data_IF_910744700484
#
_entry.id   IF_910744700484
#
_cell.length_a   1.000
_cell.length_b   1.000
_cell.length_c   1.000
_cell.angle_alpha   90.00
_cell.angle_beta   90.00
_cell.angle_gamma   90.00
#
_symmetry.space_group_name_H-M   'P 1'
#
loop_
_entity.id
_entity.type
_entity.pdbx_description
1 polymer ?
#
# COMPACT_ATOMS: atom_id res chain seq x y z
N UNK A 1 1.50 26.50 1.74
CA UNK A 1 2.50 25.45 1.91
C UNK A 1 2.82 25.22 0.09
N UNK A 2 3.29 24.83 -0.27
CA UNK A 2 3.79 23.61 -1.40
C UNK A 2 4.31 22.69 -0.64
N UNK A 3 3.77 20.91 -1.55
CA UNK A 3 3.83 20.09 -1.05
C UNK A 3 3.52 19.25 -2.71
N UNK A 4 4.86 18.37 -2.56
CA UNK A 4 5.18 17.84 -4.18
C UNK A 4 4.70 15.89 -4.02
N UNK A 5 3.72 15.56 -4.51
CA UNK A 5 3.15 14.15 -4.36
C UNK A 5 3.95 13.76 -5.40
N UNK A 6 5.26 12.86 -5.60
CA UNK A 6 6.07 12.38 -6.46
C UNK A 6 6.04 10.60 -6.28
N UNK A 7 5.35 9.97 -7.43
CA UNK A 7 5.44 8.84 -8.09
C UNK A 7 5.38 8.18 -9.12
N UNK A 8 5.01 6.65 -9.79
CA UNK A 8 5.18 6.35 -11.09
C UNK A 8 3.49 6.04 -10.93
N UNK A 9 2.90 5.96 -12.41
CA UNK A 9 1.76 5.90 -12.61
C UNK A 9 0.85 4.05 -11.38
N UNK A 10 -0.04 4.25 -11.35
CA UNK A 10 -0.61 3.63 -10.31
C UNK A 10 -0.63 3.37 -8.58
N UNK A 11 0.86 4.29 -8.65
CA UNK A 11 1.80 4.36 -6.90
C UNK A 11 0.75 4.48 -6.08
N UNK A 12 -0.80 5.16 -6.04
CA UNK A 12 -1.99 5.61 -5.53
C UNK A 12 -1.67 7.21 -5.18
N UNK A 13 -0.50 7.84 -5.66
CA UNK A 13 -0.23 9.15 -5.50
C UNK A 13 -1.84 10.25 -6.01
N UNK A 14 -2.52 9.72 -6.82
CA UNK A 14 -3.47 10.82 -6.65
C UNK A 14 -4.92 10.21 -5.78
N UNK A 15 -4.99 9.17 -5.62
CA UNK A 15 -5.76 8.92 -4.73
C UNK A 15 -5.56 9.35 -3.25
N UNK A 16 -4.53 9.08 -2.75
CA UNK A 16 -3.92 10.03 -1.80
C UNK A 16 -4.08 11.93 -1.97
N UNK A 17 -3.98 11.92 -2.71
CA UNK A 17 -4.34 13.69 -3.13
C UNK A 17 -5.72 14.33 -2.68
N UNK A 18 -6.16 13.30 -3.30
CA UNK A 18 -7.86 13.30 -3.10
C UNK A 18 -8.31 13.00 -1.82
N UNK A 19 -8.24 12.04 -1.19
CA UNK A 19 -8.35 11.72 0.12
C UNK A 19 -8.14 12.63 1.61
N UNK A 20 -6.63 12.79 0.77
CA UNK A 20 -6.06 13.74 2.09
C UNK A 20 -5.93 15.12 1.65
N UNK A 21 -6.44 15.64 0.68
CA UNK A 21 -5.62 16.96 0.62
C UNK A 21 -7.21 17.68 -0.01
N UNK A 22 -8.03 17.48 -1.21
CA UNK A 22 -8.99 17.95 -1.57
C UNK A 22 -10.48 17.80 -0.78
N UNK A 23 -10.69 16.86 -0.34
CA UNK A 23 -12.29 16.33 0.15
C UNK A 23 -11.78 17.41 1.34
N UNK A 24 -10.76 17.02 2.31
CA UNK A 24 -10.41 17.50 3.53
C UNK A 24 -10.39 19.72 3.22
N UNK A 25 -10.09 20.11 2.36
CA UNK A 25 -10.42 21.46 1.62
C UNK A 25 -11.57 21.58 1.09
N UNK A 26 -12.29 21.04 0.32
CA UNK A 26 -13.64 21.25 0.03
C UNK A 26 -14.45 21.22 1.29
N UNK A 27 -14.33 20.47 2.32
CA UNK A 27 -15.10 20.38 3.40
C UNK A 27 -14.75 21.26 4.54
N UNK A 28 -13.68 22.12 4.87
CA UNK A 28 -13.27 22.99 5.22
C UNK A 28 -14.01 24.25 4.55
N UNK A 29 -14.48 24.16 3.35
CA UNK A 29 -14.99 25.55 2.28
C UNK A 29 -14.06 26.19 2.33
N UNK A 30 -12.20 25.78 1.76
CA UNK A 30 -12.07 26.44 0.80
C UNK A 30 -12.58 26.52 -0.22
N UNK A 31 -11.82 27.65 -1.00
CA UNK A 31 -11.88 27.87 -2.73
C UNK A 31 -10.98 26.82 -3.19
N UNK A 32 -11.48 26.02 -4.18
CA UNK A 32 -10.30 25.03 -4.83
C UNK A 32 -10.44 25.74 -6.11
N UNK A 33 -8.91 25.32 -6.59
CA UNK A 33 -8.16 25.61 -7.94
C UNK A 33 -8.00 23.93 -8.13
N UNK A 34 -8.71 23.44 -9.44
CA UNK A 34 -8.02 21.89 -9.35
C UNK A 34 -7.60 21.61 -11.21
N UNK A 35 -6.66 21.41 -11.72
CA UNK A 35 -6.03 21.38 -12.65
C UNK A 35 -5.72 19.36 -12.70
N UNK A 36 -6.68 18.73 -12.78
CA UNK A 36 -6.73 17.04 -12.25
C UNK A 36 -7.03 16.67 -13.33
N UNK A 37 -6.98 15.61 -14.72
CA UNK A 37 -7.48 15.12 -15.71
C UNK A 37 -8.68 14.04 -15.30
N UNK A 38 -9.68 13.65 -15.96
CA UNK A 38 -10.41 13.13 -15.50
C UNK A 38 -11.46 13.36 -14.11
N UNK A 39 -11.28 15.09 -13.31
CA UNK A 39 -11.98 15.07 -12.01
C UNK A 39 -13.22 15.67 -12.81
N UNK A 40 -14.57 15.37 -12.59
CA UNK A 40 -15.86 15.75 -12.40
C UNK A 40 -16.33 16.14 -11.63
N UNK A 41 -17.02 17.11 -11.48
CA UNK A 41 -17.91 18.12 -10.29
C UNK A 41 -19.10 17.09 -9.84
N UNK A 42 -19.79 16.73 -10.87
CA UNK A 42 -21.11 16.13 -11.29
C UNK A 42 -21.31 14.69 -10.41
N UNK A 43 -20.17 14.08 -10.75
CA UNK A 43 -19.85 12.60 -9.89
C UNK A 43 -19.37 13.19 -8.39
N UNK A 44 -19.16 14.12 -8.25
CA UNK A 44 -18.58 14.86 -6.92
C UNK A 44 -19.47 15.03 -5.86
N UNK A 45 -20.27 16.14 -6.56
CA UNK A 45 -21.93 16.24 -6.11
C UNK A 45 -22.61 14.91 -5.65
N UNK A 46 -22.62 14.39 -6.02
CA UNK A 46 -23.26 12.60 -5.73
C UNK A 46 -22.54 12.31 -4.98
N UNK A 47 -21.15 12.19 -4.93
CA UNK A 47 -20.37 11.45 -3.67
C UNK A 47 -20.37 12.36 -2.56
N UNK A 48 -20.30 13.58 -2.54
CA UNK A 48 -20.36 14.86 -1.20
C UNK A 48 -21.98 14.73 -0.65
N UNK A 49 -22.95 14.19 -1.60
CA UNK A 49 -24.17 14.60 -1.73
C UNK A 49 -24.65 16.29 -1.73
N UNK A 50 -23.59 17.08 -2.26
CA UNK A 50 -23.68 18.41 -2.17
C UNK A 50 -24.25 19.06 -4.04
N UNK A 51 -25.26 19.87 -4.01
CA UNK A 51 -25.58 20.65 -5.22
C UNK A 51 -24.80 20.81 -6.23
N UNK A 52 -24.55 20.72 -7.54
CA UNK A 52 -23.57 20.94 -8.31
C UNK A 52 -23.25 22.39 -8.53
N UNK A 53 -23.93 23.49 -8.14
CA UNK A 53 -24.17 24.74 -8.53
C UNK A 53 -23.29 25.21 -7.14
N UNK A 54 -23.22 24.94 -5.82
CA UNK A 54 -22.15 24.74 -4.92
C UNK A 54 -20.87 24.70 -4.78
N UNK A 55 -20.81 23.79 -5.84
CA UNK A 55 -19.43 23.36 -5.65
C UNK A 55 -18.78 23.78 -6.96
N UNK A 56 -19.84 24.04 -7.73
CA UNK A 56 -18.87 24.98 -9.32
C UNK A 56 -18.34 26.45 -8.46
N UNK A 57 -19.77 26.97 -7.04
CA UNK A 57 -19.00 28.14 -6.60
C UNK A 57 -17.50 28.17 -5.90
N UNK A 58 -17.82 26.70 -5.54
CA UNK A 58 -16.12 26.80 -4.81
C UNK A 58 -15.30 25.96 -5.40
N UNK A 59 -15.21 25.10 -6.40
CA UNK A 59 -14.32 24.83 -7.37
C UNK A 59 -14.19 24.77 -8.97
N UNK A 60 -12.58 25.48 -8.90
CA UNK A 60 -12.61 26.23 -10.95
C UNK A 60 -11.95 25.21 -10.84
N UNK A 61 -12.50 24.10 -12.03
CA UNK A 61 -11.84 23.67 -12.74
C UNK A 61 -10.60 24.31 -14.00
N UNK A 62 -9.17 23.70 -13.95
CA UNK A 62 -8.38 24.19 -15.29
C UNK A 62 -8.06 23.51 -16.03
N UNK A 63 -8.97 23.16 -17.10
CA UNK A 63 -9.13 22.38 -18.54
C UNK A 63 -7.01 22.69 -19.27
N UNK A 64 -7.36 24.35 -19.72
CA UNK A 64 -5.88 24.27 -20.41
C UNK A 64 -4.89 24.54 -19.26
N UNK A 65 -3.79 23.87 -19.60
CA UNK A 65 -2.59 23.59 -18.75
C UNK A 65 -1.59 25.03 -19.61
N UNK A 66 -1.57 25.64 -20.24
CA UNK A 66 -0.63 26.53 -20.51
C UNK A 66 -1.20 27.88 -20.38
N UNK A 67 -2.55 27.92 -19.84
CA UNK A 67 -3.34 29.31 -19.12
C UNK A 67 -2.79 29.01 -17.81
N UNK A 68 -2.39 27.86 -16.82
CA UNK A 68 -2.43 27.96 -15.70
C UNK A 68 -1.59 29.01 -14.91
N UNK A 69 -0.16 28.89 -15.32
CA UNK A 69 0.79 29.96 -14.90
C UNK A 69 -0.08 31.69 -14.69
N UNK A 70 -0.52 32.32 -16.28
CA UNK A 70 -0.76 33.51 -15.88
C UNK A 70 -2.52 33.04 -14.47
N UNK A 71 -2.89 32.40 -14.56
CA UNK A 71 -4.15 31.71 -13.65
C UNK A 71 -3.70 32.02 -11.93
N UNK A 72 -2.93 31.41 -11.92
CA UNK A 72 -1.92 31.67 -10.76
C UNK A 72 -1.93 33.22 -9.89
N UNK A 73 -2.07 33.84 -10.59
CA UNK A 73 -1.20 35.34 -10.20
C UNK A 73 -2.52 35.80 -9.84
N UNK A 74 -4.12 35.41 -10.69
CA UNK A 74 -5.41 35.68 -10.04
C UNK A 74 -6.57 34.84 -9.51
N UNK A 75 -5.92 33.93 -8.63
CA UNK A 75 -6.39 32.88 -7.10
C UNK A 75 -6.85 33.90 -6.07
N UNK A 76 -8.03 33.69 -5.61
CA UNK A 76 -8.35 34.18 -4.38
C UNK A 76 -7.12 33.56 -2.87
N UNK A 77 -7.24 34.46 -2.16
CA UNK A 77 -6.85 34.52 -1.01
C UNK A 77 -7.11 33.05 -0.22
N UNK A 78 -6.36 32.51 0.41
CA UNK A 78 -6.79 31.70 1.44
C UNK A 78 -7.28 30.11 0.63
N UNK A 79 -7.48 29.97 -0.56
CA UNK A 79 -7.57 29.20 -1.57
C UNK A 79 -6.42 28.10 -1.34
N UNK A 80 -6.80 26.96 -2.15
CA UNK A 80 -6.30 25.43 -2.77
C UNK A 80 -5.76 25.35 -3.76
N UNK A 81 -4.87 25.13 -4.29
CA UNK A 81 -4.76 24.61 -5.51
C UNK A 81 -4.25 23.41 -5.70
N UNK A 82 -4.92 22.13 -6.71
CA UNK A 82 -4.25 20.87 -6.52
C UNK A 82 -3.94 20.67 -8.46
N UNK A 83 -2.87 20.69 -9.09
CA UNK A 83 -1.85 20.22 -9.89
C UNK A 83 -1.90 18.71 -10.16
N UNK A 84 -2.51 18.04 -11.19
CA UNK A 84 -2.17 16.91 -12.03
C UNK A 84 -0.96 16.90 -13.05
N UNK A 85 -0.35 16.37 -12.63
CA UNK A 85 1.20 16.18 -13.89
C UNK A 85 2.12 17.16 -13.94
N UNK A 86 2.39 17.89 -12.81
CA UNK A 86 2.56 19.56 -12.91
C UNK A 86 3.93 19.67 -14.02
N UNK A 87 4.60 18.65 -14.24
CA UNK A 87 5.51 18.80 -15.75
C UNK A 87 4.83 19.30 -16.49
N UNK A 88 3.39 18.97 -17.02
CA UNK A 88 2.86 19.89 -17.91
C UNK A 88 3.18 21.47 -18.26
N UNK A 89 3.29 21.70 -16.85
CA UNK A 89 2.92 23.17 -16.33
C UNK A 89 4.48 23.73 -16.14
N UNK A 90 5.28 23.17 -15.41
CA UNK A 90 5.78 23.75 -15.06
C UNK A 90 8.01 22.96 -15.60
N UNK A 91 7.69 22.43 -16.53
CA UNK A 91 8.58 21.81 -17.34
C UNK A 91 10.45 21.85 -17.32
N UNK A 92 10.97 20.56 -16.21
CA UNK A 92 12.57 20.82 -16.55
C UNK A 92 12.71 21.25 -17.59
N UNK A 93 13.85 22.41 -17.56
CA UNK A 93 14.84 23.15 -18.62
C UNK A 93 13.96 24.74 -18.96
N UNK A 94 12.70 24.40 -18.77
CA UNK A 94 11.74 25.34 -18.72
C UNK A 94 11.94 26.41 -18.48
N UNK A 95 11.77 27.95 -19.05
CA UNK A 95 12.31 29.50 -17.84
C UNK A 95 10.77 29.80 -17.34
N UNK A 96 10.43 29.31 -16.10
CA UNK A 96 9.16 30.05 -15.52
C UNK A 96 9.18 31.29 -15.75
N UNK A 97 8.63 32.37 -15.92
CA UNK A 97 8.62 33.85 -15.65
C UNK A 97 8.52 33.91 -14.28
N UNK A 98 9.08 35.31 -14.04
CA UNK A 98 9.91 35.76 -13.24
C UNK A 98 8.61 36.27 -12.16
N UNK A 99 7.59 36.43 -12.56
CA UNK A 99 6.15 36.74 -11.83
C UNK A 99 6.03 35.47 -11.21
N UNK A 100 5.45 34.75 -11.66
CA UNK A 100 4.84 33.41 -11.12
C UNK A 100 6.28 32.49 -10.19
N UNK A 101 7.26 32.65 -10.17
CA UNK A 101 8.05 32.42 -9.33
C UNK A 101 8.02 33.32 -7.85
N UNK A 102 8.29 34.76 -8.40
CA UNK A 102 7.86 35.40 -7.18
C UNK A 102 6.81 34.90 -6.40
N UNK A 103 5.51 35.19 -7.47
CA UNK A 103 4.52 34.36 -6.50
C UNK A 103 4.28 33.24 -6.00
N UNK A 104 4.52 32.09 -6.27
CA UNK A 104 5.35 30.78 -5.87
C UNK A 104 5.83 31.53 -4.69
N UNK A 105 7.16 31.72 -4.67
CA UNK A 105 7.75 32.11 -3.08
C UNK A 105 6.93 33.00 -2.38
N UNK A 106 5.45 33.62 -2.11
CA UNK A 106 4.78 34.72 -1.74
C UNK A 106 3.60 34.06 -1.18
N UNK A 107 3.47 32.80 -1.87
CA UNK A 107 1.81 32.02 -1.70
C UNK A 107 1.51 31.62 -0.46
N UNK A 108 2.46 31.64 0.82
CA UNK A 108 1.86 32.00 2.21
C UNK A 108 1.56 32.91 2.56
N UNK A 109 1.91 33.97 2.22
CA UNK A 109 1.55 35.43 2.60
C UNK A 109 -0.30 35.63 2.33
N UNK A 110 -0.55 34.85 1.22
CA UNK A 110 -1.97 34.98 0.60
C UNK A 110 -2.69 33.62 1.68
N UNK A 111 -2.10 32.77 1.99
CA UNK A 111 -2.50 31.60 2.75
C UNK A 111 -2.62 30.71 1.64
N UNK A 112 -2.27 30.62 0.80
CA UNK A 112 -2.39 29.60 -0.38
C UNK A 112 -2.15 28.25 -0.17
N UNK A 113 -2.32 27.04 -0.41
CA UNK A 113 -1.70 26.15 -0.23
C UNK A 113 -1.72 25.38 -2.05
N UNK A 114 -0.63 24.58 -2.16
CA UNK A 114 0.01 24.44 -3.59
C UNK A 114 0.12 22.73 -3.10
N UNK A 115 -0.76 21.97 -3.88
CA UNK A 115 -0.40 20.38 -4.17
C UNK A 115 -0.39 20.34 -5.27
N UNK A 116 1.42 19.71 -5.43
CA UNK A 116 1.44 19.50 -6.90
C UNK A 116 2.12 18.07 -7.18
N UNK A 117 1.28 17.76 -8.10
CA UNK A 117 1.38 15.63 -8.23
C UNK A 117 2.70 15.76 -10.29
N UNK A 118 3.40 15.03 -9.62
CA UNK A 118 4.71 14.86 -10.66
C UNK A 118 5.04 13.03 -10.26
N UNK A 119 5.19 12.12 -11.54
CA UNK A 119 6.07 11.12 -11.93
C UNK A 119 7.15 11.11 -11.30
N UNK A 120 7.95 12.39 -11.33
CA UNK A 120 9.18 12.32 -10.68
C UNK A 120 9.64 13.61 -10.52
N UNK A 121 10.16 14.54 -9.61
CA UNK A 121 10.65 15.65 -9.33
C UNK A 121 11.19 16.19 -10.02
N UNK A 122 12.56 15.68 -11.00
CA UNK A 122 13.23 16.04 -11.78
C UNK A 122 12.51 16.36 -13.07
N UNK A 123 11.61 16.11 -13.32
CA UNK A 123 10.68 16.48 -14.52
C UNK A 123 10.02 18.05 -14.27
N UNK A 124 10.07 18.41 -13.41
CA UNK A 124 10.21 19.47 -12.75
C UNK A 124 11.35 21.18 -12.78
N UNK A 125 10.93 21.78 -13.23
CA UNK A 125 11.85 22.89 -13.21
C UNK A 125 12.50 23.49 -12.04
N UNK A 126 14.18 23.38 -11.64
CA UNK A 126 14.85 23.62 -10.47
C UNK A 126 13.82 24.89 -9.87
N UNK A 127 13.64 25.82 -10.29
CA UNK A 127 13.06 26.86 -9.64
C UNK A 127 11.67 26.56 -8.72
N UNK A 128 10.89 25.69 -9.15
CA UNK A 128 9.74 25.44 -8.46
C UNK A 128 10.36 24.17 -7.74
N UNK A 129 11.16 23.29 -7.59
CA UNK A 129 11.54 22.39 -6.95
C UNK A 129 11.96 22.98 -5.74
N UNK A 130 12.89 23.76 -5.32
CA UNK A 130 13.51 24.44 -4.46
C UNK A 130 12.42 24.98 -3.59
N UNK A 131 10.90 25.53 -3.84
CA UNK A 131 10.27 26.15 -3.27
C UNK A 131 9.25 24.92 -2.55
N UNK A 132 9.63 23.73 -3.18
CA UNK A 132 8.52 22.96 -2.53
C UNK A 132 9.25 22.47 -0.70
N UNK A 133 8.46 22.56 0.21
CA UNK A 133 8.07 22.12 1.05
C UNK A 133 8.12 20.76 2.31
N UNK A 134 7.59 19.91 1.39
CA UNK A 134 7.39 18.80 1.29
C UNK A 134 7.20 17.99 0.54
N UNK A 135 7.83 17.04 0.80
CA UNK A 135 7.32 15.52 -0.94
C UNK A 135 7.08 14.46 -0.31
N UNK A 136 6.49 13.66 -0.30
CA UNK A 136 5.48 12.79 -0.55
C UNK A 136 5.63 11.44 -1.44
N UNK A 137 6.59 10.82 -1.56
CA UNK A 137 7.06 9.88 -2.53
C UNK A 137 6.49 8.00 -2.16
N UNK A 138 5.42 8.38 -3.45
CA UNK A 138 5.18 6.83 -3.42
C UNK A 138 5.43 5.84 -4.28
N UNK A 139 5.70 4.58 -3.62
CA UNK A 139 5.95 3.60 -4.61
C UNK A 139 4.68 2.72 -4.27
N UNK A 140 4.79 2.07 -5.55
CA UNK A 140 4.20 0.97 -6.62
C UNK A 140 3.95 -0.31 -6.00
N UNK A 141 2.79 -0.55 -4.54
CA UNK A 141 2.68 -1.67 -4.21
C UNK A 141 1.89 -2.94 -4.68
N UNK A 142 2.00 -2.89 -6.03
CA UNK A 142 1.42 -3.73 -7.25
C UNK A 142 3.12 -4.59 -7.16
N UNK A 143 3.68 -4.13 -7.12
CA UNK A 143 5.46 -5.03 -7.52
C UNK A 143 5.52 -6.12 -6.15
N UNK A 144 4.99 -6.01 -4.96
CA UNK A 144 5.00 -6.51 -4.17
C UNK A 144 3.35 -7.29 -3.55
N UNK A 145 2.36 -7.65 -4.51
CA UNK A 145 1.19 -8.82 -4.37
C UNK A 145 0.42 -7.70 -3.39
N UNK A 146 0.44 -6.72 -3.13
CA UNK A 146 -0.25 -5.90 -2.18
C UNK A 146 -0.94 -4.72 -3.14
N UNK A 147 -2.22 -5.05 -3.68
CA UNK A 147 -2.77 -3.96 -4.32
C UNK A 147 -3.65 -3.06 -3.73
N UNK A 148 -3.91 -3.15 -2.73
CA UNK A 148 -5.21 -2.04 -1.66
C UNK A 148 -4.24 -1.47 -1.00
N UNK A 149 -3.25 -1.23 -1.02
CA UNK A 149 -2.37 -0.27 -0.17
C UNK A 149 -1.80 0.42 -1.11
N UNK A 150 -1.32 1.74 -0.29
CA UNK A 150 -0.38 2.95 -0.88
C UNK A 150 0.89 2.66 0.36
N UNK A 151 2.07 3.14 -0.12
CA UNK A 151 2.85 3.30 0.97
C UNK A 151 4.11 4.85 0.14
N UNK A 152 3.81 5.67 1.32
CA UNK A 152 4.41 6.86 0.84
C UNK A 152 5.53 7.08 1.78
N UNK A 153 6.58 7.77 1.36
CA UNK A 153 7.86 8.09 2.04
C UNK A 153 7.77 9.54 2.03
N UNK A 154 7.70 10.16 3.29
CA UNK A 154 7.26 12.05 3.63
C UNK A 154 8.79 12.49 3.88
N UNK A 155 9.57 13.47 2.64
CA UNK A 155 10.65 14.05 3.08
C UNK A 155 10.26 15.56 3.10
N UNK A 156 11.64 15.75 2.98
CA UNK A 156 11.18 17.70 2.85
C UNK A 156 11.57 18.12 1.47
N UNK A 157 12.46 18.78 1.54
CA UNK A 157 12.63 19.17 0.21
C UNK A 157 12.56 18.03 -1.12
N UNK A 158 12.28 17.62 -2.64
CA UNK A 158 12.18 16.71 -2.95
C UNK A 158 13.91 16.07 -3.00
N UNK A 159 15.03 17.22 -3.19
CA UNK A 159 16.04 17.03 -3.26
C UNK A 159 16.76 16.10 -1.97
N UNK A 160 16.51 16.35 -1.02
CA UNK A 160 16.38 15.65 0.24
C UNK A 160 16.14 14.09 0.14
N UNK A 161 17.25 13.35 0.63
CA UNK A 161 16.91 11.53 0.50
C UNK A 161 16.26 11.52 1.82
N UNK A 162 16.67 11.96 2.89
CA UNK A 162 16.37 11.86 4.22
C UNK A 162 14.38 11.56 4.22
N UNK A 163 14.13 10.35 4.85
CA UNK A 163 12.52 10.23 5.21
C UNK A 163 12.55 10.66 6.04
N UNK A 164 11.66 11.58 6.37
CA UNK A 164 10.81 11.85 8.04
C UNK A 164 9.81 10.65 8.38
N UNK A 165 9.00 10.70 7.62
CA UNK A 165 8.15 9.31 8.22
C UNK A 165 7.81 8.84 6.95
N UNK A 166 7.01 7.33 7.52
CA UNK A 166 6.70 6.24 6.10
C UNK A 166 4.97 6.72 6.84
N UNK A 167 4.34 6.87 5.47
CA UNK A 167 3.00 6.58 5.94
C UNK A 167 2.69 5.36 4.89
N UNK A 168 1.65 4.64 5.45
CA UNK A 168 1.07 3.73 4.76
C UNK A 168 -0.64 3.61 4.79
N UNK A 169 -1.27 3.00 4.44
CA UNK A 169 -2.64 3.23 4.03
C UNK A 169 -2.88 1.65 3.17
N UNK A 170 -4.49 1.74 3.39
CA UNK A 170 -5.22 1.12 2.21
C UNK A 170 -6.44 2.30 1.62
N UNK A 171 -6.90 1.79 0.95
CA UNK A 171 -7.44 2.27 -0.06
C UNK A 171 -8.80 2.18 0.07
N UNK A 172 -9.27 3.36 0.47
CA UNK A 172 -10.92 3.46 0.65
C UNK A 172 -11.71 2.84 -0.58
N UNK A 173 -12.59 1.67 -0.29
CA UNK A 173 -13.46 1.36 -1.85
C UNK A 173 -14.26 2.75 -1.80
N UNK A 174 -14.95 3.43 -1.08
CA UNK A 174 -15.82 4.16 -2.00
C UNK A 174 -15.33 5.75 -2.70
N UNK A 175 -13.92 5.70 -1.46
CA UNK A 175 -13.33 7.32 -2.37
C UNK A 175 -12.42 6.37 -3.73
N UNK A 176 -11.90 5.02 -3.46
CA UNK A 176 -11.29 4.56 -4.53
C UNK A 176 -12.27 4.45 -5.61
N UNK A 177 -13.71 4.10 -5.72
CA UNK A 177 -15.01 3.78 -6.91
C UNK A 177 -15.48 5.79 -7.09
N UNK A 178 -15.36 5.97 -6.61
CA UNK A 178 -15.52 7.52 -6.73
C UNK A 178 -14.33 8.26 -8.12
N UNK A 179 -12.78 7.68 -7.52
CA UNK A 179 -11.81 8.01 -8.51
C UNK A 179 -11.59 7.18 -9.54
N UNK A 180 -11.97 5.80 -9.53
CA UNK A 180 -11.29 4.85 -10.44
C UNK A 180 -12.54 5.05 -11.45
N UNK A 181 -13.85 5.19 -11.38
CA UNK A 181 -14.66 5.65 -12.18
C UNK A 181 -14.13 6.77 -12.70
N UNK A 182 -13.35 7.74 -12.61
CA UNK A 182 -12.59 8.83 -13.76
C UNK A 182 -11.61 8.31 -14.69
N UNK A 183 -10.78 7.55 -13.66
CA UNK A 183 -9.91 6.95 -14.61
C UNK A 183 -10.32 6.07 -15.86
N UNK A 184 -11.40 5.43 -15.50
CA UNK A 184 -12.13 4.77 -17.12
C UNK A 184 -12.35 5.25 -17.97
N UNK A 185 -12.52 6.67 -18.12
CA UNK A 185 -13.01 7.70 -19.29
C UNK A 185 -12.10 7.91 -19.95
N UNK A 186 -10.99 7.48 -19.99
CA UNK A 186 -9.86 7.77 -21.21
C UNK A 186 -8.66 6.85 -21.34
N UNK A 187 -8.38 5.88 -20.63
CA UNK A 187 -7.27 4.79 -21.03
C UNK A 187 -8.33 2.94 -20.80
N UNK A 188 -8.68 2.92 -21.90
CA UNK A 188 -8.74 0.97 -21.80
C UNK A 188 -7.51 0.26 -22.30
N UNK A 189 -6.33 0.89 -20.89
CA UNK A 189 -4.90 -0.39 -21.25
C UNK A 189 -5.58 -1.53 -21.33
N UNK A 190 -5.73 -2.25 -22.48
CA UNK A 190 -5.63 -3.66 -22.43
C UNK A 190 -4.63 -4.40 -22.18
N UNK A 191 -4.94 -4.66 -20.17
CA UNK A 191 -3.79 -5.26 -19.55
C UNK A 191 -3.61 -6.38 -19.94
N UNK A 192 -3.00 -7.01 -21.37
CA UNK A 192 -2.71 -8.23 -21.69
C UNK A 192 -1.46 -8.47 -20.54
N UNK A 193 -1.80 -8.79 -19.29
CA UNK A 193 -0.64 -9.58 -18.76
C UNK A 193 -1.12 -10.96 -18.60
N UNK A 194 -0.55 -11.53 -20.02
CA UNK A 194 -0.52 -13.07 -19.41
C UNK A 194 0.79 -13.19 -18.11
N UNK A 195 -0.31 -14.06 -17.24
CA UNK A 195 -0.03 -14.68 -16.64
C UNK A 195 0.92 -16.03 -16.99
N UNK A 196 2.23 -16.18 -16.69
CA UNK A 196 3.14 -17.10 -17.55
C UNK A 196 3.02 -17.97 -16.41
N UNK A 197 2.03 -18.44 -15.56
CA UNK A 197 1.70 -19.12 -14.34
C UNK A 197 0.60 -20.29 -15.24
N UNK A 198 0.56 -20.06 -16.35
CA UNK A 198 -1.09 -20.83 -17.01
C UNK A 198 -0.40 -21.18 -18.30
N UNK A 199 1.09 -21.32 -18.48
CA UNK A 199 0.98 -22.39 -19.93
C UNK A 199 0.87 -23.92 -19.50
N UNK A 200 -0.07 -24.65 -20.84
CA UNK A 200 -0.13 -26.05 -20.40
C UNK A 200 1.16 -26.70 -20.19
N UNK A 201 2.24 -26.06 -20.82
CA UNK A 201 3.27 -26.98 -20.93
C UNK A 201 3.87 -26.79 -19.29
N UNK A 202 3.90 -26.09 -18.76
CA UNK A 202 4.74 -25.76 -17.37
C UNK A 202 3.72 -27.27 -16.24
N UNK A 203 2.60 -27.42 -16.45
CA UNK A 203 2.05 -28.41 -15.85
C UNK A 203 2.11 -29.99 -16.72
N UNK A 204 2.29 -30.26 -17.93
CA UNK A 204 2.72 -31.18 -18.84
C UNK A 204 4.51 -31.56 -18.22
N UNK A 205 4.89 -31.00 -17.82
CA UNK A 205 6.50 -30.48 -17.49
C UNK A 205 6.11 -31.01 -15.96
N UNK A 206 5.59 -30.50 -15.17
CA UNK A 206 5.40 -31.01 -14.19
C UNK A 206 5.12 -32.77 -13.74
N UNK A 207 3.70 -32.64 -14.41
CA UNK A 207 3.53 -34.36 -14.76
C UNK A 207 4.45 -35.31 -15.08
N UNK A 208 4.79 -34.42 -16.52
CA UNK A 208 6.17 -35.53 -16.59
C UNK A 208 7.23 -35.43 -15.62
N UNK A 209 7.88 -34.81 -14.79
CA UNK A 209 8.75 -35.02 -13.93
C UNK A 209 8.47 -35.83 -12.59
N UNK A 210 6.96 -35.53 -12.17
CA UNK A 210 6.33 -36.41 -11.45
C UNK A 210 6.24 -38.22 -11.93
N UNK A 211 5.51 -38.42 -13.08
CA UNK A 211 5.71 -39.75 -13.32
C UNK A 211 7.59 -40.57 -13.82
N UNK A 212 8.16 -39.55 -14.37
CA UNK A 212 9.11 -40.28 -14.57
C UNK A 212 10.13 -40.65 -13.40
N UNK A 213 9.70 -39.58 -11.91
CA UNK A 213 10.75 -40.34 -10.59
C UNK A 213 9.74 -41.39 -9.85
N UNK A 214 7.69 -41.04 -10.34
CA UNK A 214 7.35 -42.80 -10.05
C UNK A 214 8.04 -43.85 -10.98
N UNK A 215 8.62 -43.34 -12.34
CA UNK A 215 8.52 -45.21 -13.15
C UNK A 215 10.05 -45.34 -12.79
N UNK A 216 10.94 -43.71 -11.92
CA UNK A 216 12.54 -44.64 -11.37
C UNK A 216 11.96 -45.39 -9.72
N UNK A 217 11.46 -44.96 -9.24
CA UNK A 217 11.02 -45.47 -7.68
C UNK A 217 10.18 -46.82 -8.09
N UNK A 218 9.33 -47.03 -8.98
CA UNK A 218 8.94 -48.56 -9.60
C UNK A 218 10.00 -49.34 -9.90
N UNK A 219 10.94 -49.05 -10.97
CA UNK A 219 11.84 -49.70 -11.60
C UNK A 219 12.49 -50.52 -10.21
N UNK A 220 12.68 -49.77 -9.21
CA UNK A 220 13.74 -50.18 -8.01
C UNK A 220 13.12 -51.24 -7.13
N UNK A 221 11.61 -51.07 -7.07
CA UNK A 221 11.24 -52.59 -6.74
C UNK A 221 10.69 -53.73 -7.29
N UNK A 222 10.79 -53.33 -8.49
CA UNK A 222 11.00 -55.05 -9.18
C UNK A 222 11.97 -55.35 -9.94
N UNK A 223 13.22 -54.66 -9.99
CA UNK A 223 14.61 -55.25 -10.10
C UNK A 223 15.02 -55.39 -8.63
N UNK A 224 15.02 -56.69 -8.19
CA UNK A 224 16.14 -57.28 -7.00
C UNK A 224 17.21 -57.52 -7.21
N UNK A 225 17.86 -56.65 -7.01
CA UNK A 225 19.04 -56.51 -6.96
C UNK A 225 19.12 -56.40 -5.36
N UNK A 226 19.87 -57.72 -4.80
CA UNK A 226 20.37 -57.95 -3.55
C UNK A 226 21.65 -56.86 -2.95
N UNK A 227 21.29 -55.87 -2.13
CA UNK A 227 22.25 -54.48 -1.15
C UNK A 227 23.21 -56.10 -0.92
N UNK A 228 25.03 -55.57 -1.00
CA UNK A 228 25.56 -56.25 -0.44
C UNK A 228 25.59 -55.22 -0.04
N UNK A 229 26.57 -55.86 1.71
CA UNK A 229 26.38 -55.13 2.54
C UNK A 229 28.20 -54.84 2.90
N UNK A 230 28.60 -53.26 2.96
CA UNK A 230 29.70 -52.65 3.03
C UNK A 230 29.71 -52.54 4.03
N UNK A 231 30.56 -52.33 5.11
CA UNK A 231 31.04 -52.22 6.79
C UNK A 231 31.28 -51.35 6.91
N UNK A 232 30.62 -50.28 7.99
CA UNK A 232 31.30 -49.27 8.53
C UNK A 232 32.40 -49.63 9.54
N UNK A 233 33.02 -49.33 9.82
CA UNK A 233 34.24 -49.30 11.11
C UNK A 233 34.03 -49.42 12.24
N UNK A 234 34.61 -50.14 13.26
CA UNK A 234 33.94 -50.07 14.59
C UNK A 234 35.45 -49.17 15.46
N UNK A 235 34.45 -48.37 16.15
CA UNK A 235 35.23 -47.28 17.16
C UNK A 235 35.70 -48.73 18.84
N UNK A 236 36.80 -48.85 18.81
CA UNK A 236 36.99 -49.39 20.53
C UNK A 236 36.74 -48.57 21.85
N UNK A 237 36.40 -49.36 21.97
CA UNK A 237 36.30 -49.95 23.95
C UNK A 237 36.34 -48.62 25.18
N UNK A 238 35.12 -48.57 25.93
CA UNK A 238 35.22 -48.51 27.18
C UNK A 238 35.98 -48.74 27.90
N UNK A 239 36.54 -48.26 29.18
CA UNK A 239 36.78 -48.14 30.76
C UNK A 239 36.21 -47.80 31.79
N UNK A 240 35.12 -47.51 32.36
CA UNK A 240 34.82 -46.92 33.60
C UNK A 240 35.47 -46.41 34.64
N UNK A 241 34.87 -46.18 35.83
CA UNK A 241 34.62 -44.99 36.85
C UNK A 241 35.27 -44.70 38.03
N UNK A 242 35.09 -43.54 38.72
CA UNK A 242 35.36 -43.27 39.89
C UNK A 242 37.04 -42.60 40.70
N UNK A 243 36.95 -41.53 41.56
CA UNK A 243 36.96 -41.35 42.59
C UNK A 243 36.43 -40.01 43.35
N UNK A 244 35.78 -39.88 44.10
CA UNK A 244 35.70 -38.90 45.05
C UNK A 244 36.74 -38.22 45.84
N UNK A 245 36.67 -36.56 45.97
CA UNK A 245 37.79 -36.04 46.79
C UNK A 245 37.51 -34.76 46.96
N UNK A 246 36.68 -34.84 48.61
CA UNK A 246 36.65 -33.63 49.33
C UNK A 246 37.76 -32.64 49.51
N UNK A 247 37.82 -31.83 49.40
CA UNK A 247 38.69 -30.46 50.23
C UNK A 247 37.87 -29.06 49.99
N UNK A 248 37.39 -28.73 50.63
CA UNK A 248 37.29 -27.20 50.75
C UNK A 248 38.38 -25.73 51.09
N UNK A 249 38.36 -24.84 51.73
CA UNK A 249 38.34 -23.44 50.67
C UNK A 249 39.42 -23.04 51.10
N UNK A 250 40.17 -21.52 50.61
CA UNK A 250 40.50 -20.66 51.31
C UNK A 250 40.51 -19.45 50.44
N UNK A 251 40.15 -18.22 50.78
CA UNK A 251 39.45 -16.81 51.12
C UNK A 251 40.42 -15.85 49.98
N UNK A 252 40.02 -14.18 50.08
CA UNK A 252 40.66 -13.45 49.71
C UNK A 252 40.91 -12.69 48.20
N UNK A 253 39.73 -11.82 47.92
CA UNK A 253 39.53 -10.58 48.00
C UNK A 253 40.62 -9.55 47.13
N UNK A 254 40.06 -8.94 46.37
CA UNK A 254 39.98 -7.11 46.51
C UNK A 254 39.13 -6.57 45.11
N UNK A 255 38.41 -5.47 45.89
CA UNK A 255 37.19 -4.51 45.01
C UNK A 255 38.79 -3.72 44.15
N UNK A 256 37.84 -3.02 43.68
CA UNK A 256 37.61 -1.62 44.54
C UNK A 256 36.04 -1.23 43.80
N UNK A 257 35.27 -0.69 44.30
CA UNK A 257 34.61 0.89 43.55
C UNK A 257 35.03 2.22 44.17
N UNK A 258 34.41 2.94 43.59
CA UNK A 258 33.20 3.15 42.68
C UNK A 258 33.34 4.73 41.72
N UNK A 259 32.33 4.40 40.95
CA UNK A 259 31.35 5.44 41.01
C UNK A 259 30.24 5.66 39.49
N UNK A 260 29.56 6.13 39.49
CA UNK A 260 28.28 6.58 38.32
C UNK A 260 27.49 5.50 37.33
N UNK A 261 26.40 5.34 38.41
CA UNK A 261 25.03 5.76 37.23
C UNK A 261 25.20 5.82 36.06
N UNK A 262 24.25 4.25 35.26
CA UNK A 262 23.05 4.58 34.28
C UNK A 262 22.34 3.57 34.56
N UNK A 263 21.09 4.00 34.42
CA UNK A 263 20.06 3.62 34.95
C UNK A 263 19.86 2.67 33.62
N UNK A 264 19.42 0.95 33.98
CA UNK A 264 19.57 -0.29 33.15
C UNK A 264 17.74 0.43 32.50
N UNK A 265 17.45 0.10 31.31
CA UNK A 265 16.72 0.00 30.30
C UNK A 265 15.75 -1.11 31.31
N UNK A 266 14.53 -0.63 31.76
CA UNK A 266 13.35 -2.25 31.85
C UNK A 266 13.37 -2.51 30.69
N UNK A 267 13.38 -4.04 30.66
CA UNK A 267 13.01 -5.38 29.79
C UNK A 267 11.76 -5.18 30.09
N UNK A 268 10.96 -4.67 29.34
CA UNK A 268 9.42 -4.37 28.78
C UNK A 268 9.21 -6.01 28.39
N UNK A 269 8.92 -6.97 28.98
CA UNK A 269 8.11 -8.67 28.56
C UNK A 269 7.32 -8.10 27.79
N UNK A 270 7.27 -7.40 26.79
CA UNK A 270 6.48 -7.65 25.78
C UNK A 270 6.92 -8.42 24.06
N UNK A 271 5.67 -9.74 23.99
CA UNK A 271 6.16 -10.38 23.06
C UNK A 271 6.14 -9.56 21.29
N UNK A 272 6.91 -9.40 20.86
CA UNK A 272 7.22 -9.06 19.44
C UNK A 272 6.62 -9.91 18.64
N UNK A 273 5.39 -8.75 17.96
CA UNK A 273 4.10 -9.42 17.22
C UNK A 273 5.06 -8.78 15.55
N UNK A 274 4.99 -10.01 14.79
CA UNK A 274 5.50 -9.99 14.24
C UNK A 274 4.32 -10.14 12.57
N UNK A 275 4.11 -8.96 11.70
CA UNK A 275 3.35 -9.29 10.79
C UNK A 275 3.07 -9.75 9.20
N UNK A 276 4.54 -10.70 8.76
CA UNK A 276 5.35 -10.99 7.90
C UNK A 276 6.82 -10.93 7.89
N UNK A 277 7.44 -11.85 6.85
CA UNK A 277 8.21 -11.99 6.24
C UNK A 277 8.13 -11.86 4.96
N UNK A 278 9.63 -11.20 4.67
CA UNK A 278 10.05 -10.91 2.95
C UNK A 278 11.18 -11.47 2.79
N UNK A 279 11.95 -11.70 1.29
CA UNK A 279 12.65 -12.37 1.24
C UNK A 279 13.23 -10.64 0.13
N UNK A 280 14.56 -10.04 0.35
CA UNK A 280 14.92 -9.20 -0.10
C UNK A 280 16.69 -9.61 -0.57
N UNK A 281 16.76 -9.66 -2.18
CA UNK A 281 18.39 -10.48 -2.54
C UNK A 281 19.31 -11.35 -1.79
N UNK A 282 17.89 -12.39 -1.50
CA UNK A 282 18.10 -14.07 -1.11
C UNK A 282 18.28 -13.96 0.85
N UNK A 283 18.02 -12.78 1.43
CA UNK A 283 18.31 -12.62 2.42
C UNK A 283 16.61 -12.58 2.99
N UNK A 284 16.13 -13.05 4.48
CA UNK A 284 15.09 -12.83 4.90
C UNK A 284 15.04 -11.49 5.70
N UNK A 285 13.90 -11.05 5.63
CA UNK A 285 13.67 -9.98 6.98
C UNK A 285 12.12 -9.95 7.11
N UNK A 286 11.58 -9.55 8.32
CA UNK A 286 10.26 -9.89 9.07
C UNK A 286 10.57 -8.19 9.56
N UNK A 287 8.55 -8.26 9.28
CA UNK A 287 8.25 -6.80 9.69
C UNK A 287 7.64 -6.61 10.85
N UNK A 288 7.77 -6.24 11.24
CA UNK A 288 6.84 -6.04 13.34
C UNK A 288 5.83 -5.17 13.21
N UNK A 289 4.86 -5.15 13.71
CA UNK A 289 3.19 -4.39 14.17
C UNK A 289 3.86 -2.90 13.74
N UNK A 290 5.30 -2.43 14.01
CA UNK A 290 5.00 -0.89 13.66
C UNK A 290 5.80 -0.27 12.44
N UNK A 291 5.91 -1.49 11.67
CA UNK A 291 5.93 -1.63 10.17
C UNK A 291 7.81 -1.46 10.10
N UNK A 292 8.97 -1.52 10.79
CA UNK A 292 9.86 -1.58 11.15
C UNK A 292 10.29 -3.07 10.38
N UNK A 293 11.17 -3.16 9.22
CA UNK A 293 12.10 -4.06 8.75
C UNK A 293 13.25 -4.65 9.54
N UNK A 294 13.77 -5.75 9.97
CA UNK A 294 14.22 -6.35 11.01
C UNK A 294 15.14 -7.60 10.52
N UNK A 295 16.54 -7.83 10.41
CA UNK A 295 16.96 -9.25 10.57
C UNK A 295 16.32 -10.20 11.76
N UNK A 296 16.53 -11.50 11.59
CA UNK A 296 16.79 -12.30 12.83
C UNK A 296 17.70 -11.65 13.96
N UNK A 297 18.92 -11.71 13.32
CA UNK A 297 19.26 -11.01 14.37
C UNK A 297 18.91 -9.92 15.38
N UNK A 298 18.72 -8.86 14.79
CA UNK A 298 18.26 -7.83 15.23
C UNK A 298 16.55 -8.31 16.16
N UNK A 299 16.17 -8.90 15.58
CA UNK A 299 14.81 -9.81 16.38
C UNK A 299 14.99 -10.44 17.37
N UNK A 300 16.36 -11.12 17.40
CA UNK A 300 16.70 -12.20 18.64
C UNK A 300 17.20 -10.82 19.52
N UNK A 301 18.05 -10.05 19.15
CA UNK A 301 18.61 -8.93 20.19
C UNK A 301 17.09 -8.14 20.82
N UNK A 302 16.17 -7.71 20.31
CA UNK A 302 14.99 -7.16 20.66
C UNK A 302 14.29 -8.03 21.47
N UNK A 303 14.35 -9.35 21.27
CA UNK A 303 13.41 -10.03 22.26
C UNK A 303 14.05 -11.29 23.26
N UNK A 304 15.15 -10.80 23.44
CA UNK A 304 16.14 -11.13 24.24
C UNK A 304 16.19 -12.98 24.04
N UNK A 305 15.65 -13.39 22.64
CA UNK A 305 15.96 -14.87 22.61
C UNK A 305 16.60 -15.46 21.17
N UNK A 306 16.94 -16.71 21.31
CA UNK A 306 17.74 -17.18 20.25
C UNK A 306 16.26 -17.45 19.28
N UNK A 307 16.30 -16.81 18.51
CA UNK A 307 15.34 -17.06 17.43
C UNK A 307 15.30 -17.75 16.03
N UNK A 308 14.91 -19.04 15.62
CA UNK A 308 14.89 -19.98 14.60
C UNK A 308 14.22 -19.36 13.14
N UNK A 309 14.93 -19.65 12.36
CA UNK A 309 14.53 -19.07 10.64
C UNK A 309 13.72 -20.23 9.90
N UNK A 310 12.64 -20.32 9.49
CA UNK A 310 11.82 -21.32 8.84
C UNK A 310 11.21 -20.82 8.14
N UNK A 311 11.30 -21.51 6.79
CA UNK A 311 10.43 -21.21 5.43
C UNK A 311 8.91 -22.04 5.52
N UNK A 312 7.66 -21.40 5.65
CA UNK A 312 6.43 -22.03 6.17
C UNK A 312 5.71 -21.79 5.24
N UNK A 313 4.93 -22.70 3.97
CA UNK A 313 4.41 -22.62 2.56
C UNK A 313 4.88 -21.54 1.94
N UNK A 314 6.61 -21.54 1.78
CA UNK A 314 6.74 -20.36 1.53
C UNK A 314 7.72 -18.98 1.75
N UNK A 315 6.61 -18.77 2.91
CA UNK A 315 7.08 -17.61 3.44
C UNK A 315 8.25 -18.02 4.74
N UNK A 316 9.04 -17.12 4.71
CA UNK A 316 9.95 -16.73 5.71
C UNK A 316 9.00 -16.69 7.17
N UNK A 317 9.41 -17.56 7.84
CA UNK A 317 8.78 -17.67 9.13
C UNK A 317 9.95 -17.81 10.32
N UNK A 318 9.37 -16.89 11.49
CA UNK A 318 10.59 -17.36 12.76
C UNK A 318 9.76 -17.95 13.88
N UNK A 319 10.32 -19.01 14.32
CA UNK A 319 10.07 -19.58 15.00
C UNK A 319 10.67 -19.10 16.67
N UNK A 320 10.18 -19.11 17.85
CA UNK A 320 10.98 -18.44 18.74
C UNK A 320 9.60 -18.21 20.50
N UNK A 321 9.30 -18.58 21.58
CA UNK A 321 8.37 -18.56 22.86
C UNK A 321 7.79 -17.18 23.11
N UNK A 322 8.72 -16.16 22.36
CA UNK A 322 7.97 -14.96 22.40
C UNK A 322 7.62 -13.67 21.08
N UNK A 323 7.61 -14.75 20.14
CA UNK A 323 7.16 -14.24 18.99
C UNK A 323 5.44 -14.52 18.60
N UNK A 324 4.91 -13.07 18.24
CA UNK A 324 3.61 -13.60 17.99
C UNK A 324 3.45 -13.44 16.40
N UNK A 325 2.18 -14.13 15.82
CA UNK A 325 2.06 -13.49 14.22
C UNK A 325 1.09 -13.53 14.24
N UNK A 326 0.72 -12.46 13.56
CA UNK A 326 -0.51 -11.97 12.75
C UNK A 326 -0.95 -10.46 13.87
N UNK A 327 -2.08 -9.59 12.41
CA UNK A 327 -2.80 -8.30 12.32
C UNK A 327 -3.74 -8.96 13.47
N UNK A 328 -4.24 -7.61 14.32
CA UNK A 328 -5.80 -7.51 14.97
C UNK A 328 -6.91 -8.04 14.40
N UNK A 329 -7.47 -9.40 14.99
CA UNK A 329 -8.57 -10.06 14.39
C UNK A 329 -8.35 -11.28 14.29
N UNK A 330 -7.30 -12.11 13.78
CA UNK A 330 -7.10 -13.75 13.91
C UNK A 330 -6.50 -14.51 15.58
N UNK A 331 -7.58 -15.53 16.10
CA UNK A 331 -6.58 -15.70 17.11
C UNK A 331 -5.14 -16.68 17.04
N UNK A 332 -4.67 -16.82 17.53
CA UNK A 332 -3.59 -17.74 17.40
C UNK A 332 -3.50 -19.21 17.16
N UNK A 333 -3.36 -19.68 16.08
CA UNK A 333 -3.23 -20.66 15.36
C UNK A 333 -2.04 -21.35 16.14
N UNK A 334 -2.41 -22.24 17.00
CA UNK A 334 -1.53 -23.35 17.76
C UNK A 334 -1.59 -24.84 16.98
N UNK A 335 -0.75 -25.02 16.67
CA UNK A 335 -0.43 -26.68 15.70
C UNK A 335 -1.13 -27.66 16.67
N UNK A 336 -2.69 -27.79 16.25
CA UNK A 336 -3.25 -28.99 17.72
C UNK A 336 -2.81 -30.19 17.18
N UNK A 337 -2.43 -31.36 17.89
CA UNK A 337 -2.28 -32.50 17.32
C UNK A 337 -3.17 -32.81 17.25
N UNK A 338 -3.34 -33.78 15.91
CA UNK A 338 -4.10 -34.61 15.61
C UNK A 338 -4.74 -35.96 16.82
N UNK A 339 -6.22 -35.53 17.02
CA UNK A 339 -7.30 -36.60 17.24
C UNK A 339 -8.09 -37.06 16.42
N UNK A 340 -8.08 -38.31 15.39
CA UNK A 340 -8.91 -38.79 15.06
C UNK A 340 -10.62 -38.86 15.56
N UNK A 341 -11.68 -38.87 14.60
CA UNK A 341 -12.44 -39.85 14.92
C UNK A 341 -13.80 -39.07 14.09
N UNK A 342 -14.42 -40.53 13.43
CA UNK A 342 -15.14 -40.27 11.74
C UNK A 342 -16.40 -39.36 11.65
N UNK A 343 -16.73 -39.58 9.77
CA UNK A 343 -17.50 -39.03 9.58
C UNK A 343 -18.95 -39.59 10.01
N UNK A 344 -20.31 -38.50 9.74
CA UNK A 344 -21.36 -38.82 9.19
C UNK A 344 -22.63 -38.54 9.92
N UNK A 345 -23.41 -37.40 9.47
CA UNK A 345 -24.67 -37.64 8.38
C UNK A 345 -25.06 -36.63 7.90
N UNK A 346 -25.47 -36.00 7.06
CA UNK A 346 -26.70 -35.69 6.24
C UNK A 346 -27.78 -34.91 6.97
N UNK A 347 -27.88 -33.75 5.69
CA UNK A 347 -29.23 -32.85 5.31
C UNK A 347 -28.97 -31.38 5.84
N UNK A 348 -29.20 -30.72 5.06
CA UNK A 348 -30.50 -30.37 3.83
C UNK A 348 -31.65 -29.42 3.96
N UNK A 349 -31.73 -28.18 3.76
CA UNK A 349 -33.28 -27.34 3.48
C UNK A 349 -32.89 -26.21 3.39
N UNK A 350 -32.38 -25.54 2.30
CA UNK A 350 -33.71 -25.03 1.32
C UNK A 350 -33.99 -23.35 1.56
N UNK A 351 -34.32 -22.65 0.40
CA UNK A 351 -34.42 -21.58 -0.14
C UNK A 351 -35.63 -20.31 0.15
N UNK A 352 -35.77 -19.40 0.78
CA UNK A 352 -36.75 -18.36 0.93
C UNK A 352 -38.15 -18.36 0.04
N UNK A 353 -39.04 -18.36 0.02
CA UNK A 353 -40.36 -17.93 -0.67
C UNK A 353 -40.45 -16.29 -1.13
N UNK A 354 -40.97 -16.59 -2.78
CA UNK A 354 -41.83 -15.16 -2.79
C UNK A 354 -42.64 -15.12 -2.03
N UNK A 355 -42.78 -13.71 -2.00
CA UNK A 355 -44.39 -13.43 -2.16
C UNK A 355 -44.47 -11.56 -3.38
N UNK A 356 -45.38 -11.72 -3.99
CA UNK A 356 -46.14 -10.90 -4.75
C UNK A 356 -46.95 -9.93 -4.69
N UNK A 357 -47.21 -8.78 -4.57
CA UNK A 357 -48.44 -7.99 -4.41
C UNK A 357 -48.01 -7.07 -5.22
N UNK A 358 -48.31 -6.56 -6.53
CA UNK A 358 -49.10 -5.29 -7.30
C UNK A 358 -50.03 -4.50 -7.13
N UNK A 359 -50.28 -3.30 -7.06
CA UNK A 359 -51.75 -2.95 -7.34
C UNK A 359 -51.06 -1.23 -7.92
N UNK A 360 -52.19 -1.19 -8.51
CA UNK A 360 -51.94 0.09 -9.34
C UNK A 360 -53.85 0.23 -9.77
N UNK A 361 -54.24 1.69 -9.73
CA UNK A 361 -54.58 1.83 -11.11
C UNK A 361 -54.89 3.42 -10.93
N UNK A 362 -54.43 3.93 -12.17
CA UNK A 362 -55.39 4.74 -13.20
C UNK A 362 -55.62 6.00 -13.39
N UNK A 363 -54.88 6.94 -14.30
CA UNK A 363 -55.44 7.64 -14.97
C UNK A 363 -56.43 8.38 -14.88
N UNK A 364 -55.89 9.88 -15.60
CA UNK A 364 -56.84 10.85 -15.60
C UNK A 364 -56.03 12.00 -16.77
N UNK A 365 -56.57 11.81 -18.41
CA UNK A 365 -56.49 12.90 -19.41
C UNK A 365 -57.33 13.81 -18.84
N UNK A 366 -56.79 14.81 -19.25
CA UNK A 366 -57.40 15.90 -19.96
C UNK A 366 -56.20 17.02 -21.04
N UNK A 367 -57.24 16.93 -22.04
CA UNK A 367 -56.53 17.62 -23.47
C UNK A 367 -56.93 18.85 -23.89
N UNK A 368 -56.91 19.39 -24.72
CA UNK A 368 -57.47 20.06 -25.55
C UNK A 368 -56.65 21.95 -25.64
N UNK A 369 -55.26 21.68 -27.08
CA UNK A 369 -55.68 22.76 -28.21
C UNK A 369 -55.45 24.19 -28.04
N UNK A 370 -55.03 24.61 -29.16
CA UNK A 370 -54.93 25.80 -29.71
C UNK A 370 -53.96 27.23 -29.94
N UNK A 371 -53.37 28.04 -30.71
CA UNK A 371 -52.84 27.74 -32.12
C UNK A 371 -52.62 28.88 -32.04
N UNK A 372 -51.84 28.74 -33.56
CA UNK A 372 -51.44 30.18 -34.26
C UNK A 372 -50.89 31.42 -33.99
N UNK A 373 -49.62 31.81 -35.16
CA UNK A 373 -49.14 33.02 -35.32
C UNK A 373 -48.01 33.56 -35.30
N UNK A 374 -46.73 33.35 -35.90
CA UNK A 374 -46.32 34.14 -37.05
C UNK A 374 -45.92 35.28 -37.19
N UNK A 375 -44.90 35.80 -37.77
CA UNK A 375 -44.16 37.00 -38.38
C UNK A 375 -43.06 36.66 -37.49
N UNK A 376 -41.76 37.28 -38.11
CA UNK A 376 -41.63 37.06 -39.35
C UNK A 376 -40.62 38.66 -39.07
N UNK A 377 -39.43 38.71 -40.05
CA UNK A 377 -38.40 40.06 -40.29
C UNK A 377 -37.57 40.06 -39.93
N UNK A 378 -36.12 39.26 -40.31
CA UNK A 378 -35.36 39.88 -41.66
C UNK A 378 -34.50 41.16 -40.58
N UNK A 379 -33.09 40.63 -41.20
CA UNK A 379 -32.00 41.72 -41.81
C UNK A 379 -32.16 42.92 -41.09
N UNK A 380 -30.27 43.01 -40.76
CA UNK A 380 -28.98 43.85 -40.61
C UNK A 380 -29.30 45.29 -40.41
N UNK A 381 -28.47 45.47 -39.55
CA UNK A 381 -27.23 46.12 -39.85
C UNK A 381 -26.24 45.82 -38.47
#
# INVERSE_FOLDING_TARGET
MITLLEGTPGSGKSYYAVAEYLLPWLRAGRRLYVAVDGFYLDRLALFEGRPLPELQKQITLWAERTAIPSLLLSIEPGSAVCLDEAQTIFRAKEKVPGEILRWLETHRHYGVDLLLMAQDYRQLTSGVTRLVESTIKFRRMERFGMRRRFQGFVRGNPEETEVIRTLIGRYDPKIYAYYSSYATGGITEERRMKTIMSSPLLLIGLFGLVGALGFIGWGTWFSGTKPSAAQLPAPPNSVQPLSLGTVEPLVSSDAPTPLSATTAPTVTSERLRIEGGIVMNGKAYWVDAQGRILTAAQIAALVGAPVTEQIVNGVPSLVSDRILWGGEGNPPVMPQLLARQPLDEVAAESSPLFNEHAEKPDVKCIGVDNQERACDGSSRD
#
